data_IF_612138689143
#
_entry.id   IF_612138689143
#
_cell.length_a   1.000
_cell.length_b   1.000
_cell.length_c   1.000
_cell.angle_alpha   90.00
_cell.angle_beta   90.00
_cell.angle_gamma   90.00
#
_symmetry.space_group_name_H-M   'P 1'
#
loop_
_entity.id
_entity.type
_entity.pdbx_description
1 polymer ?
#
# COMPACT_ATOMS: atom_id res chain seq x y z
N UNK A 1 -16.84 10.42 4.84
CA UNK A 1 -16.48 9.87 6.13
C UNK A 1 -14.92 9.19 5.57
N UNK A 2 -13.78 10.16 6.23
CA UNK A 2 -12.63 10.23 5.49
C UNK A 2 -11.66 8.91 6.47
N UNK A 3 -10.94 8.35 5.33
CA UNK A 3 -9.95 7.04 5.62
C UNK A 3 -8.54 7.53 5.48
N UNK A 4 -7.89 7.43 6.27
CA UNK A 4 -6.46 7.89 6.44
C UNK A 4 -5.58 6.86 6.45
N UNK A 5 -4.26 6.57 5.51
CA UNK A 5 -3.42 5.83 5.41
C UNK A 5 -2.56 5.94 5.14
N UNK A 6 -1.26 5.37 5.13
CA UNK A 6 -0.06 5.46 4.69
C UNK A 6 0.87 4.24 5.06
N UNK A 7 2.13 4.10 4.32
CA UNK A 7 3.07 3.21 4.69
C UNK A 7 3.65 3.62 6.23
N UNK A 8 3.91 2.34 6.36
CA UNK A 8 4.66 2.59 7.97
C UNK A 8 5.80 3.40 8.56
N UNK A 9 6.76 3.67 7.14
CA UNK A 9 8.41 4.65 7.30
C UNK A 9 7.45 5.53 6.91
N UNK A 10 6.38 6.56 6.74
CA UNK A 10 5.99 7.88 7.23
C UNK A 10 6.49 8.42 5.60
N UNK A 11 7.03 7.60 4.56
CA UNK A 11 7.24 8.45 3.75
C UNK A 11 6.08 8.24 2.56
N UNK A 12 4.99 8.17 2.59
CA UNK A 12 3.54 7.77 1.91
C UNK A 12 2.48 8.06 2.92
N UNK A 13 1.84 9.47 2.57
CA UNK A 13 0.29 9.10 3.44
C UNK A 13 -0.99 9.74 2.25
N UNK A 14 -2.29 9.02 2.35
CA UNK A 14 -3.01 8.99 1.55
C UNK A 14 -4.19 9.01 2.64
N UNK A 15 -5.77 9.75 1.89
CA UNK A 15 -6.50 9.33 2.42
C UNK A 15 -7.84 9.27 1.00
N UNK A 16 -8.52 8.48 1.31
CA UNK A 16 -9.42 7.74 1.07
C UNK A 16 -10.68 8.51 1.27
N UNK A 17 -11.42 9.29 0.12
CA UNK A 17 -13.10 9.34 0.41
C UNK A 17 -14.34 8.34 1.05
N UNK A 18 -14.04 7.59 0.47
CA UNK A 18 -14.88 6.37 0.37
C UNK A 18 -14.48 5.30 1.20
N UNK A 19 -15.00 4.09 1.49
CA UNK A 19 -14.92 2.72 1.73
C UNK A 19 -14.20 2.01 0.66
N UNK A 20 -13.09 0.96 0.33
CA UNK A 20 -13.12 0.15 -0.34
C UNK A 20 -14.16 -0.76 -0.89
N UNK A 21 -14.16 -0.37 -2.27
CA UNK A 21 -15.35 -1.93 -2.68
C UNK A 21 -15.20 -3.53 -2.72
N UNK A 22 -13.87 -3.53 -3.44
CA UNK A 22 -13.94 -4.96 -3.19
C UNK A 22 -12.43 -4.97 -2.25
N UNK A 23 -12.37 -5.83 -1.72
CA UNK A 23 -11.01 -6.47 -0.50
C UNK A 23 -10.83 -8.11 -1.03
N UNK A 24 -9.59 -8.45 -1.09
CA UNK A 24 -9.30 -9.41 -1.46
C UNK A 24 -8.03 -10.03 -0.95
N UNK A 25 -7.40 -11.39 -0.53
CA UNK A 25 -6.47 -11.84 0.31
C UNK A 25 -5.70 -12.60 -1.08
N UNK A 26 -4.71 -12.60 -1.35
CA UNK A 26 -3.95 -13.05 -2.61
C UNK A 26 -2.62 -13.29 -1.94
N UNK A 27 -2.95 -14.97 -1.96
CA UNK A 27 -2.01 -16.27 -2.12
C UNK A 27 -1.19 -16.57 -2.34
N UNK A 28 -0.71 -16.23 -3.88
CA UNK A 28 -0.10 -16.08 -4.76
C UNK A 28 1.37 -16.10 -4.62
N UNK A 29 2.19 -16.61 -5.04
CA UNK A 29 3.96 -16.61 -4.99
C UNK A 29 4.37 -15.42 -4.56
N UNK A 30 3.98 -14.53 -5.69
CA UNK A 30 4.15 -13.20 -6.33
C UNK A 30 3.97 -12.43 -4.72
N UNK A 31 2.94 -12.06 -4.56
CA UNK A 31 2.12 -11.92 -3.47
C UNK A 31 2.75 -11.99 -2.15
N UNK A 32 3.03 -13.04 -1.78
CA UNK A 32 3.79 -13.68 -0.52
C UNK A 32 5.52 -13.15 -0.04
N UNK A 33 5.80 -13.81 -1.75
CA UNK A 33 7.27 -13.45 -1.77
C UNK A 33 7.83 -11.73 -1.50
N UNK A 34 6.80 -11.28 -2.23
CA UNK A 34 6.99 -9.71 -2.31
C UNK A 34 6.37 -8.81 -0.85
N UNK A 35 5.46 -9.39 -0.04
CA UNK A 35 5.24 -8.73 1.14
C UNK A 35 5.89 -9.21 2.21
N UNK A 36 6.64 -10.79 1.97
CA UNK A 36 7.57 -11.64 2.99
C UNK A 36 6.24 -12.05 3.96
N UNK A 37 4.83 -12.65 3.50
CA UNK A 37 4.01 -12.91 4.52
C UNK A 37 2.91 -13.59 4.03
N UNK A 38 2.28 -14.79 4.78
CA UNK A 38 1.49 -15.77 4.20
C UNK A 38 0.39 -15.41 2.81
N UNK A 39 0.01 -14.34 3.21
CA UNK A 39 -1.06 -13.51 2.16
C UNK A 39 -0.62 -12.40 2.51
N UNK A 40 -1.15 -11.34 1.10
CA UNK A 40 -1.65 -9.73 1.18
C UNK A 40 -3.02 -9.39 1.03
N UNK A 41 -3.72 -8.15 1.38
CA UNK A 41 -4.83 -7.86 2.04
C UNK A 41 -5.37 -6.70 0.82
N UNK A 42 -5.43 -6.71 -0.40
CA UNK A 42 -5.82 -5.56 -1.32
C UNK A 42 -7.17 -5.31 -1.16
N UNK A 43 -7.02 -4.09 -1.52
CA UNK A 43 -8.18 -2.92 -1.51
C UNK A 43 -8.55 -1.94 -2.54
N UNK A 44 -9.71 -2.24 -3.81
CA UNK A 44 -9.82 -1.43 -4.32
C UNK A 44 -10.89 -0.27 -4.17
N UNK A 45 -10.25 0.84 -4.91
CA UNK A 45 -11.06 2.17 -4.71
C UNK A 45 -11.24 3.19 -6.17
N UNK A 46 -12.08 3.56 -6.17
CA UNK A 46 -12.27 4.76 -6.93
C UNK A 46 -11.22 5.42 -7.20
N UNK A 47 -10.41 6.10 -8.44
CA UNK A 47 -9.02 6.66 -8.45
C UNK A 47 -8.64 8.01 -7.66
N UNK A 48 -10.34 8.91 -7.97
CA UNK A 48 -10.76 9.66 -7.83
C UNK A 48 -11.12 9.72 -6.27
N UNK A 49 -11.37 8.74 -5.67
CA UNK A 49 -11.25 8.50 -3.74
C UNK A 49 -10.16 8.30 -3.15
N UNK A 50 -8.85 8.58 -4.05
CA UNK A 50 -7.67 7.93 -3.28
C UNK A 50 -6.83 9.63 -3.26
N UNK A 51 -6.39 9.69 -2.18
CA UNK A 51 -5.78 11.38 -2.43
C UNK A 51 -4.36 11.35 -2.03
N UNK A 52 -3.21 11.09 -2.46
CA UNK A 52 -1.92 11.03 -1.93
C UNK A 52 -1.79 12.35 -1.42
N UNK A 53 -1.23 12.73 -0.24
CA UNK A 53 -1.06 13.96 0.70
C UNK A 53 0.58 13.85 1.12
N UNK A 54 0.89 13.18 0.93
CA UNK A 54 2.53 13.07 1.14
C UNK A 54 3.14 11.46 0.46
N UNK A 55 4.43 12.22 0.08
CA UNK A 55 5.12 11.03 -1.28
C UNK A 55 4.12 11.18 -2.51
N UNK A 56 5.37 10.66 -3.21
CA UNK A 56 4.99 10.10 -4.82
C UNK A 56 4.06 8.67 -4.82
N UNK A 57 3.62 8.90 -6.18
CA UNK A 57 3.01 7.50 -6.24
C UNK A 57 4.06 7.31 -7.25
N UNK A 58 5.44 6.81 -7.48
CA UNK A 58 6.34 5.93 -8.11
C UNK A 58 5.67 4.55 -8.26
N UNK A 59 5.79 3.81 -9.18
CA UNK A 59 5.30 3.04 -8.99
C UNK A 59 6.58 1.54 -8.54
N UNK A 60 7.03 1.99 -8.09
CA UNK A 60 8.17 1.22 -7.12
C UNK A 60 7.15 1.00 -5.62
N UNK A 61 7.30 -0.54 -5.46
CA UNK A 61 6.90 -0.50 -4.25
C UNK A 61 7.94 0.70 -3.05
N UNK A 62 7.17 1.08 -2.33
CA UNK A 62 8.18 2.50 -1.21
C UNK A 62 8.68 1.21 -1.22
N UNK A 63 10.26 1.15 -1.50
CA UNK A 63 11.68 0.47 -0.52
C UNK A 63 11.60 1.19 0.64
N UNK A 64 10.67 1.11 1.79
CA UNK A 64 11.50 1.64 3.01
C UNK A 64 12.96 2.03 2.54
N UNK A 65 13.34 3.37 2.30
CA UNK A 65 14.77 3.64 1.94
C UNK A 65 16.04 3.05 2.61
N UNK A 66 15.76 1.99 3.46
CA UNK A 66 16.71 1.77 4.73
C UNK A 66 16.15 0.17 4.58
N UNK A 67 16.05 -0.71 3.52
CA UNK A 67 16.97 -2.27 4.23
C UNK A 67 17.85 -2.91 3.16
N UNK A 68 18.36 -2.35 1.95
CA UNK A 68 19.04 -3.05 1.32
C UNK A 68 20.90 -2.69 1.70
N UNK A 69 20.84 -2.58 3.23
CA UNK A 69 22.30 -2.86 3.71
C UNK A 69 22.21 -3.34 4.98
N UNK A 70 21.94 -4.47 4.88
CA UNK A 70 23.10 -5.55 5.78
C UNK A 70 22.04 -7.11 5.67
N UNK A 71 22.94 -7.91 4.53
CA UNK A 71 23.08 -9.22 4.58
C UNK A 71 21.89 -9.94 3.43
#
# INVERSE_FOLDING_TARGET
>A
MEITGGCVCGGTRYVLKNPPFSLGDCHCIDCRRSAGAPHVNWGSVPREDLVVTKGERSGTICAAENDLARR
#
